data_IF_687101979819
#
_entry.id   IF_687101979819
#
_cell.length_a   1.000
_cell.length_b   1.000
_cell.length_c   1.000
_cell.angle_alpha   90.00
_cell.angle_beta   90.00
_cell.angle_gamma   90.00
#
_symmetry.space_group_name_H-M   'P 1'
#
loop_
_entity.id
_entity.type
_entity.pdbx_description
1 polymer ?
#
# COMPACT_ATOMS: atom_id res chain seq x y z
N UNK A 1 10.52 -12.09 0.88
CA UNK A 1 11.30 -11.56 0.19
C UNK A 1 10.72 -12.10 -1.84
N UNK A 2 11.00 -10.95 -2.16
CA UNK A 2 10.00 -10.77 -3.74
C UNK A 2 10.87 -11.89 -4.40
N UNK A 3 10.41 -12.39 -5.15
CA UNK A 3 10.50 -14.03 -6.09
C UNK A 3 9.80 -13.35 -7.51
N UNK A 4 11.03 -13.05 -8.60
CA UNK A 4 10.74 -13.18 -10.14
C UNK A 4 9.68 -14.41 -10.08
N UNK A 5 8.83 -14.28 -11.64
CA UNK A 5 8.22 -15.45 -12.16
C UNK A 5 7.56 -15.74 -11.49
N UNK A 6 7.04 -15.21 -9.75
CA UNK A 6 5.60 -15.75 -8.77
C UNK A 6 5.07 -14.29 -8.63
N UNK A 7 4.06 -14.76 -8.33
CA UNK A 7 2.97 -14.16 -7.67
C UNK A 7 3.09 -14.07 -6.44
N UNK A 8 3.25 -12.24 -5.85
CA UNK A 8 3.60 -11.80 -4.49
C UNK A 8 2.71 -13.15 -3.33
N UNK A 9 3.21 -12.99 -2.11
CA UNK A 9 2.56 -13.73 -1.11
C UNK A 9 1.48 -12.93 -0.96
N UNK A 10 0.48 -13.53 -0.49
CA UNK A 10 -1.07 -13.86 0.03
C UNK A 10 -0.98 -12.55 0.90
N UNK A 11 0.30 -12.46 1.92
CA UNK A 11 0.11 -11.48 3.27
C UNK A 11 0.56 -9.86 2.53
N UNK A 12 1.54 -10.42 1.31
CA UNK A 12 2.05 -8.34 0.93
C UNK A 12 0.51 -8.40 -0.20
N UNK A 13 0.32 -8.71 -0.60
CA UNK A 13 -1.11 -8.29 -1.25
C UNK A 13 -2.31 -7.88 -0.62
N UNK A 14 -2.62 -8.59 1.01
CA UNK A 14 -3.23 -8.02 1.98
C UNK A 14 -3.42 -6.73 2.61
N UNK A 15 -1.71 -6.67 2.50
CA UNK A 15 -0.81 -5.35 3.11
C UNK A 15 -1.05 -3.97 1.90
N UNK A 16 -0.36 -4.88 0.80
CA UNK A 16 -0.80 -3.06 -0.35
C UNK A 16 -2.18 -2.91 -0.46
N UNK A 17 -3.43 -4.05 -0.25
CA UNK A 17 -4.70 -4.02 -0.84
C UNK A 17 -5.12 -2.82 0.48
N UNK A 18 -4.33 -2.81 1.54
CA UNK A 18 -4.77 -2.42 2.72
C UNK A 18 -4.54 -0.51 2.56
N UNK A 19 -2.90 -0.60 2.63
CA UNK A 19 -2.73 0.60 2.75
C UNK A 19 -2.53 0.89 1.34
N UNK A 20 -2.81 0.80 0.04
CA UNK A 20 -2.69 1.73 -0.75
C UNK A 20 -3.67 1.84 -1.62
N UNK A 21 -3.59 2.87 -2.54
CA UNK A 21 -5.37 3.52 -2.99
C UNK A 21 -5.00 3.41 -4.24
N UNK A 22 -6.29 4.06 -5.46
CA UNK A 22 -5.89 3.66 -6.40
C UNK A 22 -5.03 4.84 -6.71
N UNK A 23 -5.01 5.75 -5.97
CA UNK A 23 -3.98 6.97 -6.90
C UNK A 23 -3.00 6.79 -6.62
N UNK A 24 -2.41 6.17 -5.17
CA UNK A 24 -0.81 5.58 -5.27
C UNK A 24 -0.52 4.75 -6.49
N UNK A 25 -1.01 3.94 -6.97
CA UNK A 25 -1.12 3.02 -7.71
C UNK A 25 -1.06 3.38 -9.45
N UNK A 26 -1.70 4.65 -9.57
CA UNK A 26 -2.02 5.71 -10.88
C UNK A 26 -0.08 6.50 -10.58
N UNK A 27 0.66 6.84 -9.42
CA UNK A 27 1.16 7.66 -9.23
C UNK A 27 2.54 7.29 -9.50
N UNK A 28 2.39 5.52 -8.62
CA UNK A 28 3.62 5.54 -9.15
C UNK A 28 4.01 4.64 -10.88
N UNK A 29 2.78 4.43 -11.44
CA UNK A 29 2.95 3.66 -12.44
C UNK A 29 3.16 4.91 -13.39
N UNK A 30 2.71 6.02 -13.20
CA UNK A 30 3.36 7.74 -13.73
C UNK A 30 4.88 7.77 -13.70
N UNK A 31 5.39 7.77 -12.65
CA UNK A 31 6.62 7.58 -12.00
C UNK A 31 7.28 6.92 -12.68
N UNK A 32 7.03 5.49 -12.90
CA UNK A 32 7.98 4.22 -12.90
C UNK A 32 7.87 3.45 -14.49
N UNK A 33 8.35 4.39 -15.19
CA UNK A 33 7.88 3.82 -16.75
C UNK A 33 7.73 2.38 -17.51
N UNK A 34 8.05 1.97 -16.03
CA UNK A 34 8.82 0.68 -16.52
C UNK A 34 6.96 -0.58 -16.08
N UNK A 35 6.14 -0.23 -15.79
CA UNK A 35 4.83 -0.54 -15.85
C UNK A 35 3.59 0.41 -15.58
N UNK A 36 2.88 -0.44 -16.24
CA UNK A 36 1.23 -0.08 -16.59
C UNK A 36 -0.10 0.27 -14.62
N UNK A 37 -0.60 1.07 -14.96
CA UNK A 37 -1.39 1.14 -13.49
C UNK A 37 -1.75 -0.12 -13.13
N UNK A 38 -2.24 -1.11 -14.54
CA UNK A 38 -3.22 -1.96 -14.88
C UNK A 38 -2.30 -3.42 -14.19
N UNK A 39 -1.44 -3.35 -14.79
CA UNK A 39 -0.12 -4.19 -14.55
C UNK A 39 0.29 -4.45 -13.17
N UNK A 40 0.33 -2.97 -12.32
CA UNK A 40 0.74 -2.59 -10.93
C UNK A 40 -0.55 -3.28 -10.10
N UNK A 41 -1.71 -3.02 -10.17
CA UNK A 41 -3.50 -3.57 -9.87
C UNK A 41 -2.81 -4.93 -10.09
N UNK A 42 -2.78 -5.51 -11.16
CA UNK A 42 -2.75 -7.49 -11.27
C UNK A 42 -1.89 -7.75 -10.32
N UNK A 43 -0.78 -7.35 -10.29
CA UNK A 43 0.53 -7.72 -9.23
C UNK A 43 -0.02 -7.77 -7.57
N UNK A 44 -0.83 -6.64 -7.39
CA UNK A 44 -1.37 -6.69 -5.84
C UNK A 44 -2.69 -7.54 -5.81
N UNK A 45 -2.96 -7.74 -6.75
CA UNK A 45 -4.19 -9.02 -6.53
C UNK A 45 -3.55 -10.06 -7.25
N UNK A 46 -2.56 -10.73 -7.20
CA UNK A 46 -1.52 -11.33 -7.24
C UNK A 46 -2.13 -12.41 -8.52
N UNK A 47 -2.95 -11.40 -9.58
CA UNK A 47 -3.39 -11.85 -10.83
C UNK A 47 -2.69 -12.31 -12.12
N UNK A 48 -0.90 -10.94 -11.58
CA UNK A 48 0.10 -10.76 -12.05
C UNK A 48 1.25 -11.84 -11.60
N UNK A 49 2.52 -11.91 -12.27
CA UNK A 49 3.81 -12.40 -11.61
C UNK A 49 4.54 -10.92 -11.31
N UNK A 50 5.56 -11.09 -10.46
CA UNK A 50 6.79 -10.02 -10.34
C UNK A 50 7.57 -10.54 -11.52
N UNK A 51 7.87 -9.41 -12.56
CA UNK A 51 9.03 -9.82 -13.44
C UNK A 51 10.00 -8.48 -12.88
N UNK A 52 11.10 -8.46 -13.82
CA UNK A 52 12.26 -7.57 -13.68
C UNK A 52 11.74 -6.21 -13.70
N UNK A 53 11.04 -6.08 -15.16
CA UNK A 53 10.42 -4.79 -15.12
C UNK A 53 9.30 -4.27 -14.05
N UNK A 54 8.65 -5.38 -13.59
CA UNK A 54 7.84 -4.11 -12.37
C UNK A 54 8.02 -4.36 -10.74
N UNK A 55 9.66 -4.75 -10.82
CA UNK A 55 10.05 -5.40 -9.89
C UNK A 55 9.85 -3.53 -8.58
N UNK A 56 10.44 -3.11 -9.57
CA UNK A 56 10.85 -1.33 -9.11
C UNK A 56 9.57 -0.98 -8.54
N UNK A 57 8.66 -0.65 -9.80
CA UNK A 57 7.36 -0.30 -8.98
C UNK A 57 6.77 -0.89 -8.08
N UNK A 58 6.58 -1.91 -7.99
CA UNK A 58 6.37 -3.20 -6.98
C UNK A 58 6.97 -2.64 -5.46
N UNK A 59 8.25 -2.21 -5.70
CA UNK A 59 9.00 -2.06 -4.13
C UNK A 59 8.80 -0.35 -4.19
N UNK A 60 8.59 0.46 -4.87
CA UNK A 60 8.10 1.82 -4.91
C UNK A 60 6.70 1.62 -4.13
N UNK A 61 5.71 1.21 -4.43
CA UNK A 61 4.55 1.15 -3.90
C UNK A 61 4.18 0.32 -2.61
N UNK A 62 5.03 -0.96 -2.12
CA UNK A 62 5.37 -0.96 -1.24
C UNK A 62 6.06 0.12 0.23
N UNK A 63 6.91 0.87 -0.35
CA UNK A 63 7.35 1.73 0.84
C UNK A 63 6.38 2.86 0.71
N UNK A 64 5.36 3.38 0.08
CA UNK A 64 4.14 4.10 -0.16
C UNK A 64 3.20 3.70 1.10
N UNK A 65 2.70 2.24 0.48
CA UNK A 65 2.22 1.37 1.63
C UNK A 65 2.03 1.63 3.19
N UNK A 66 3.85 0.81 3.03
CA UNK A 66 4.41 1.42 3.99
C UNK A 66 4.06 2.87 5.00
N UNK A 67 4.27 4.01 4.25
CA UNK A 67 3.86 4.87 4.66
C UNK A 67 2.57 5.58 5.28
N UNK A 68 1.87 4.87 4.49
CA UNK A 68 0.11 5.19 4.70
C UNK A 68 0.08 4.43 5.90
N UNK A 69 0.43 3.58 6.11
CA UNK A 69 -0.24 2.67 7.40
C UNK A 69 0.39 3.39 9.00
N UNK A 70 1.67 3.65 8.32
CA UNK A 70 2.18 4.75 9.95
C UNK A 70 1.08 6.15 9.78
N UNK A 71 0.60 6.51 8.94
CA UNK A 71 -0.63 7.65 8.44
C UNK A 71 -1.79 7.22 9.52
N UNK A 72 -2.12 6.33 9.19
CA UNK A 72 -3.20 5.78 9.21
C UNK A 72 -3.20 5.25 11.19
N UNK A 73 -2.13 4.76 11.34
CA UNK A 73 -1.86 4.71 12.95
C UNK A 73 -1.53 5.72 13.74
N UNK A 74 -0.94 6.70 13.04
CA UNK A 74 -0.83 8.32 13.70
C UNK A 74 -2.53 8.45 13.82
N UNK A 75 -3.05 8.59 12.97
CA UNK A 75 -4.21 9.30 13.16
C UNK A 75 -5.75 8.61 13.78
N UNK A 76 -5.27 7.27 13.79
CA UNK A 76 -5.99 6.45 14.93
C UNK A 76 -5.67 6.62 16.34
N UNK A 77 -4.45 7.33 16.55
CA UNK A 77 -4.07 7.50 17.99
C UNK A 77 -4.44 9.28 18.72
N UNK A 78 -4.66 9.89 17.55
CA UNK A 78 -5.24 10.84 17.55
C UNK A 78 -6.72 11.03 18.14
N UNK A 79 -7.26 10.78 17.14
CA UNK A 79 -8.68 10.10 17.29
C UNK A 79 -8.90 9.36 18.56
N UNK A 80 -8.58 8.32 18.99
CA UNK A 80 -8.27 7.65 20.43
C UNK A 80 -7.96 8.82 21.48
N UNK A 81 -7.19 9.67 21.22
CA UNK A 81 -6.60 11.26 22.31
C UNK A 81 -7.70 11.88 22.04
N UNK A 82 -8.49 12.40 20.84
CA UNK A 82 -9.66 13.12 20.73
C UNK A 82 -10.62 12.49 21.50
N UNK A 83 -11.71 11.45 21.36
CA UNK A 83 -12.52 10.89 22.40
C UNK A 83 -12.26 10.63 23.83
N UNK A 84 -11.13 10.00 24.01
CA UNK A 84 -11.01 10.28 25.73
C UNK A 84 -10.92 11.55 26.14
N UNK A 85 -10.63 12.74 25.29
CA UNK A 85 -11.17 13.86 25.90
C UNK A 85 -12.07 14.59 26.04
N UNK A 86 -13.25 14.18 24.99
CA UNK A 86 -14.46 14.59 24.67
C UNK A 86 -15.22 13.97 25.84
N UNK A 87 -14.70 12.42 26.29
CA UNK A 87 -15.90 11.68 27.51
C UNK A 87 -14.94 12.70 29.14
N UNK A 88 -13.98 13.17 29.32
CA UNK A 88 -13.66 13.49 30.61
C UNK A 88 -14.37 15.01 30.11
N UNK A 89 -14.42 15.85 29.06
CA UNK A 89 -15.60 17.20 29.22
C UNK A 89 -17.10 17.47 29.08
N UNK A 90 -17.38 16.29 28.94
CA UNK A 90 -18.90 15.61 29.79
C UNK A 90 -19.35 15.06 30.91
N UNK A 91 -18.46 15.17 31.81
CA UNK A 91 -18.58 14.76 32.91
C UNK A 91 -18.47 16.09 33.92
#
# INVERSE_FOLDING_TARGET
MLKISQPISSQLSTYLREFTTKEDIADVAAEENSCSSSTLRDIVYRTNPVTEKNVLALKRLMSIASKNADAKIKSARLCKKTVNQMLLDCV
#
